data_IF_880718986406
#
_entry.id   IF_880718986406
#
_cell.length_a   1.000
_cell.length_b   1.000
_cell.length_c   1.000
_cell.angle_alpha   90.00
_cell.angle_beta   90.00
_cell.angle_gamma   90.00
#
_symmetry.space_group_name_H-M   'P 1'
#
loop_
_entity.id
_entity.type
_entity.pdbx_description
1 polymer ?
#
# COMPACT_ATOMS: atom_id res chain seq x y z
N UNK A 1 8.71 -0.28 -0.58
CA UNK A 1 9.74 -0.73 0.17
C UNK A 1 9.19 -2.02 1.10
N UNK A 2 9.59 -3.51 0.96
CA UNK A 2 8.71 -4.15 2.35
C UNK A 2 9.99 -4.24 3.59
N UNK A 3 9.31 -4.08 4.66
CA UNK A 3 9.83 -4.06 6.09
C UNK A 3 8.87 -5.19 6.62
N UNK A 4 9.68 -6.00 7.32
CA UNK A 4 9.38 -6.94 8.74
C UNK A 4 9.23 -6.64 9.63
N UNK A 5 7.90 -6.96 10.82
CA UNK A 5 8.70 -6.14 11.83
C UNK A 5 8.06 -7.45 12.99
N UNK A 6 8.05 -8.69 13.57
CA UNK A 6 8.09 -9.65 14.34
C UNK A 6 7.71 -10.49 13.61
N UNK A 7 7.92 -10.51 12.24
CA UNK A 7 7.68 -11.91 11.38
C UNK A 7 6.55 -11.48 10.37
N UNK A 8 5.63 -10.36 10.23
CA UNK A 8 5.04 -9.74 9.81
C UNK A 8 5.57 -8.45 8.26
N UNK A 9 4.89 -8.87 7.78
CA UNK A 9 5.18 -7.81 6.22
C UNK A 9 4.42 -6.49 6.46
N UNK A 10 4.96 -5.71 5.72
CA UNK A 10 4.09 -4.45 5.12
C UNK A 10 4.42 -4.15 4.08
N UNK A 11 3.34 -3.85 2.86
CA UNK A 11 3.35 -3.58 1.70
C UNK A 11 2.98 -2.14 1.78
N UNK A 12 4.02 -1.25 0.90
CA UNK A 12 3.48 0.01 0.27
C UNK A 12 4.21 0.69 -0.75
N UNK A 13 3.44 1.14 -1.81
CA UNK A 13 4.45 1.77 -2.48
C UNK A 13 3.87 3.11 -2.92
N UNK A 14 5.03 4.05 -2.83
CA UNK A 14 4.86 5.95 -3.68
C UNK A 14 5.57 6.47 -4.32
N UNK A 15 4.69 7.26 -5.45
CA UNK A 15 5.19 7.78 -6.54
C UNK A 15 6.86 9.05 -5.55
N UNK A 16 7.68 8.63 -6.68
CA UNK A 16 8.54 9.85 -6.01
C UNK A 16 8.95 10.19 -7.47
N UNK A 17 9.58 10.92 -7.35
CA UNK A 17 9.69 12.43 -8.79
C UNK A 17 10.97 13.00 -8.71
N UNK A 18 11.81 12.72 -9.77
CA UNK A 18 13.61 13.57 -9.81
C UNK A 18 12.81 14.79 -10.44
N UNK A 19 13.60 15.88 -10.21
CA UNK A 19 13.13 17.20 -10.74
C UNK A 19 12.06 17.89 -11.36
N UNK A 20 11.54 17.84 -12.48
CA UNK A 20 10.39 18.47 -12.90
C UNK A 20 9.48 17.30 -12.94
N UNK A 21 8.67 16.79 -12.34
CA UNK A 21 7.40 15.80 -13.08
C UNK A 21 6.31 16.24 -14.16
N UNK A 22 6.54 15.50 -14.99
CA UNK A 22 5.48 15.67 -16.45
C UNK A 22 4.12 15.53 -16.17
N UNK A 23 3.86 16.62 -16.52
CA UNK A 23 2.23 16.85 -16.36
C UNK A 23 1.26 15.33 -17.13
N UNK A 24 1.47 14.40 -17.60
CA UNK A 24 1.10 13.37 -17.94
C UNK A 24 1.56 12.41 -17.06
N UNK A 25 2.51 12.56 -16.16
CA UNK A 25 2.78 11.68 -14.44
C UNK A 25 1.48 12.37 -13.38
N UNK A 26 1.33 13.15 -13.27
CA UNK A 26 0.38 13.66 -12.21
C UNK A 26 -1.17 13.69 -12.36
N UNK A 27 -1.49 13.49 -13.86
CA UNK A 27 -2.67 13.12 -14.45
C UNK A 27 -2.95 11.52 -13.75
N UNK A 28 -1.58 10.58 -14.18
CA UNK A 28 -1.93 8.95 -14.20
C UNK A 28 -1.97 9.25 -12.19
N UNK A 29 -0.97 9.74 -11.84
CA UNK A 29 -0.70 9.78 -9.98
C UNK A 29 -2.31 9.52 -10.00
N UNK A 30 -2.84 11.00 -10.24
CA UNK A 30 -4.01 11.29 -10.03
C UNK A 30 -5.14 10.24 -10.25
N UNK A 31 -5.23 10.06 -11.11
CA UNK A 31 -6.40 8.77 -11.05
C UNK A 31 -5.84 7.12 -10.25
N UNK A 32 -4.81 6.41 -10.48
CA UNK A 32 -4.36 5.71 -9.38
C UNK A 32 -4.81 6.40 -7.82
N UNK A 33 -4.51 7.33 -7.57
CA UNK A 33 -4.96 8.21 -6.01
C UNK A 33 -6.42 7.81 -6.01
N UNK A 34 -7.10 8.49 -6.85
CA UNK A 34 -8.40 7.90 -6.62
C UNK A 34 -9.34 6.48 -6.88
N UNK A 35 -8.58 6.20 -7.77
CA UNK A 35 -8.98 4.40 -7.80
C UNK A 35 -8.54 3.87 -6.10
N UNK A 36 -7.57 4.15 -5.31
CA UNK A 36 -7.27 3.84 -4.28
C UNK A 36 -8.08 4.49 -3.14
N UNK A 37 -8.91 5.41 -3.06
CA UNK A 37 -9.76 6.49 -2.25
C UNK A 37 -11.23 6.04 -2.54
N UNK A 38 -11.49 5.45 -3.97
CA UNK A 38 -12.72 5.33 -4.15
C UNK A 38 -13.15 3.74 -3.88
N UNK A 39 -11.74 2.96 -3.70
CA UNK A 39 -12.05 1.38 -3.86
C UNK A 39 -11.86 0.93 -1.85
N UNK A 40 -10.92 1.80 -1.51
CA UNK A 40 -10.76 1.32 0.01
C UNK A 40 -11.83 1.08 0.82
N UNK A 41 -12.98 1.52 1.18
CA UNK A 41 -14.32 1.43 1.66
C UNK A 41 -14.63 -0.12 1.14
N UNK A 42 -14.03 -0.91 0.05
CA UNK A 42 -14.50 -1.83 -0.34
C UNK A 42 -13.77 -3.23 0.21
N UNK A 43 -12.36 -2.74 1.33
CA UNK A 43 -12.21 -3.38 2.22
C UNK A 43 -12.88 -4.08 3.19
N UNK A 44 -13.97 -4.73 3.05
CA UNK A 44 -14.64 -4.67 4.59
C UNK A 44 -15.32 -5.86 4.59
N UNK A 45 -16.00 -6.82 5.89
CA UNK A 45 -16.39 -7.93 6.24
C UNK A 45 -17.98 -7.59 4.85
N UNK A 46 -18.04 -8.98 4.47
CA UNK A 46 -18.92 -9.60 3.48
C UNK A 46 -18.75 -9.24 1.64
N UNK A 47 -17.47 -8.51 1.78
CA UNK A 47 -17.54 -8.04 0.11
C UNK A 47 -16.74 -9.43 -0.25
N UNK A 48 -17.03 -9.31 -1.55
CA UNK A 48 -16.13 -10.95 -2.30
C UNK A 48 -15.31 -9.68 -3.01
N UNK A 49 -14.06 -10.38 -2.69
CA UNK A 49 -12.33 -9.54 -3.45
C UNK A 49 -12.93 -9.59 -4.89
N UNK A 50 -13.48 -10.71 -5.81
CA UNK A 50 -13.77 -10.02 -6.82
C UNK A 50 -14.65 -9.29 -7.66
N UNK A 51 -15.56 -8.65 -6.23
CA UNK A 51 -16.57 -7.66 -6.29
C UNK A 51 -15.42 -5.96 -6.31
N UNK A 52 -14.34 -6.56 -5.47
CA UNK A 52 -13.21 -4.51 -5.50
C UNK A 52 -12.43 -5.01 -6.72
N UNK A 53 -12.25 -5.84 -7.45
CA UNK A 53 -11.76 -5.71 -8.20
C UNK A 53 -12.58 -5.16 -9.61
N UNK A 54 -13.74 -6.16 -9.79
CA UNK A 54 -14.52 -5.53 -10.81
C UNK A 54 -14.92 -4.07 -10.61
N UNK A 55 -15.27 -3.61 -9.72
CA UNK A 55 -15.19 -2.04 -9.62
C UNK A 55 -14.17 -1.41 -9.86
N UNK A 56 -13.14 -1.95 -9.51
CA UNK A 56 -11.88 -1.19 -9.89
C UNK A 56 -11.90 -1.00 -11.69
N UNK A 57 -11.90 -2.02 -11.90
CA UNK A 57 -12.03 -2.51 -13.70
C UNK A 57 -12.93 -1.16 -14.64
N UNK A 58 -14.14 -0.97 -13.46
CA UNK A 58 -14.99 0.35 -14.15
C UNK A 58 -14.09 1.84 -13.78
N UNK A 59 -13.31 1.50 -13.22
CA UNK A 59 -13.07 3.23 -13.37
C UNK A 59 -11.90 3.30 -14.45
N UNK A 60 -11.49 2.34 -15.28
CA UNK A 60 -10.33 2.36 -16.36
C UNK A 60 -11.42 2.79 -17.46
N UNK A 61 -12.45 2.76 -17.42
CA UNK A 61 -13.20 3.34 -18.73
C UNK A 61 -13.10 4.28 -19.38
N UNK A 62 -13.05 4.97 -20.39
CA UNK A 62 -12.96 6.42 -21.10
C UNK A 62 -11.65 6.77 -20.75
N UNK A 63 -10.63 6.56 -19.51
CA UNK A 63 -9.57 6.90 -19.60
C UNK A 63 -8.02 7.03 -20.58
N UNK A 64 -8.34 5.75 -21.57
CA UNK A 64 -7.48 5.40 -22.06
C UNK A 64 -5.82 4.70 -21.45
N UNK A 65 -6.12 4.42 -19.98
CA UNK A 65 -5.23 3.50 -19.31
C UNK A 65 -5.88 1.81 -19.44
N UNK A 66 -4.56 1.10 -19.37
CA UNK A 66 -4.83 0.05 -18.88
C UNK A 66 -4.04 -0.49 -17.88
N UNK A 67 -5.07 -1.69 -17.47
CA UNK A 67 -4.42 -2.47 -15.98
C UNK A 67 -3.13 -3.07 -16.34
N UNK A 68 -1.91 -3.25 -15.81
CA UNK A 68 -0.58 -3.66 -15.97
C UNK A 68 -0.61 -5.34 -15.38
N UNK A 69 -1.43 -5.35 -14.88
CA UNK A 69 -1.82 -6.77 -13.68
C UNK A 69 -3.23 -7.44 -13.57
N UNK A 70 -3.51 -8.43 -13.14
CA UNK A 70 -4.49 -8.97 -13.17
C UNK A 70 -5.42 -9.41 -11.96
N UNK A 71 -5.05 -8.27 -11.03
CA UNK A 71 -5.16 -8.41 -9.69
C UNK A 71 -5.22 -6.57 -9.55
N UNK A 72 -5.47 -6.16 -8.62
CA UNK A 72 -5.77 -4.47 -7.92
C UNK A 72 -5.37 -4.83 -6.14
N UNK A 73 -4.83 -6.32 -5.83
CA UNK A 73 -4.25 -6.45 -4.24
C UNK A 73 -4.20 -7.51 -4.22
N UNK A 74 -3.57 -7.85 -2.72
CA UNK A 74 -3.16 -9.37 -2.48
C UNK A 74 -3.65 -9.21 -0.70
N UNK A 75 -3.78 -10.69 0.20
CA UNK A 75 -3.76 -10.31 1.15
C UNK A 75 -1.83 -10.49 1.54
N UNK A 76 -1.84 -9.96 2.99
CA UNK A 76 -0.48 -9.64 3.08
C UNK A 76 -0.13 -10.03 4.56
N UNK A 77 0.81 -10.55 5.11
CA UNK A 77 1.04 -10.96 6.77
C UNK A 77 2.63 -11.72 6.92
N UNK A 78 2.19 -12.87 7.10
CA UNK A 78 3.98 -13.51 7.40
C UNK A 78 4.59 -13.50 5.90
N UNK A 79 3.91 -13.85 4.38
CA UNK A 79 4.53 -13.78 3.56
C UNK A 79 3.43 -12.18 2.86
N UNK A 80 4.42 -11.75 1.62
CA UNK A 80 4.35 -10.74 0.79
C UNK A 80 2.94 -10.75 0.02
N UNK A 81 2.66 -11.84 -0.66
CA UNK A 81 1.75 -12.48 -1.55
C UNK A 81 1.10 -13.71 -0.70
N UNK A 82 -0.25 -13.29 -1.06
CA UNK A 82 -1.13 -14.38 -0.31
C UNK A 82 -2.74 -13.85 -0.41
N UNK A 83 -3.12 -14.98 -0.35
CA UNK A 83 -5.23 -14.84 -0.52
C UNK A 83 -5.82 -13.71 0.39
N UNK A 84 -6.81 -13.22 0.26
CA UNK A 84 -7.47 -12.88 -0.97
C UNK A 84 -6.64 -12.04 -1.96
N UNK A 85 -6.54 -12.54 -3.11
CA UNK A 85 -6.10 -11.90 -4.36
C UNK A 85 -7.39 -10.85 -4.75
N UNK A 86 -7.19 -10.03 -5.00
CA UNK A 86 -8.48 -8.63 -5.73
C UNK A 86 -8.33 -9.05 -6.89
N UNK A 87 -8.55 -9.98 -7.65
CA UNK A 87 -8.96 -10.46 -8.92
C UNK A 87 -10.16 -11.28 -9.53
N UNK A 88 -10.34 -10.81 -10.63
CA UNK A 88 -11.89 -11.51 -10.78
C UNK A 88 -12.69 -12.36 -11.15
N UNK A 89 -11.14 -13.28 -10.33
CA UNK A 89 -11.96 -15.00 -10.25
C UNK A 89 -11.70 -15.59 -8.52
N UNK A 90 -11.13 -14.54 -7.69
CA UNK A 90 -11.38 -14.78 -6.69
C UNK A 90 -12.48 -14.90 -6.01
N UNK A 91 -13.77 -15.52 -5.11
CA UNK A 91 -14.51 -15.74 -4.79
C UNK A 91 -14.46 -15.37 -3.11
N UNK A 92 -13.28 -14.95 -2.46
CA UNK A 92 -13.10 -15.48 -1.42
C UNK A 92 -13.87 -13.91 -0.62
N UNK A 93 -14.76 -14.13 0.53
CA UNK A 93 -15.47 -13.08 0.94
C UNK A 93 -14.74 -12.80 2.31
N UNK A 94 -14.81 -11.45 2.18
CA UNK A 94 -13.40 -10.63 3.28
C UNK A 94 -14.36 -10.42 4.52
N UNK A 95 -13.50 -11.08 5.39
CA UNK A 95 -13.83 -11.21 7.45
C UNK A 95 -13.45 -10.05 8.10
N UNK A 96 -14.01 -9.82 9.17
CA UNK A 96 -12.86 -8.79 10.01
C UNK A 96 -11.93 -9.67 10.70
N UNK A 97 -10.83 -8.76 9.89
CA UNK A 97 -9.20 -9.41 10.82
C UNK A 97 -8.31 -9.74 9.37
N UNK A 98 -8.76 -9.91 8.39
CA UNK A 98 -8.35 -9.94 6.90
C UNK A 98 -7.72 -8.75 6.82
N UNK A 99 -6.18 -8.80 5.92
CA UNK A 99 -5.73 -7.68 5.72
C UNK A 99 -5.27 -8.46 4.33
N UNK A 100 -5.47 -6.85 3.35
CA UNK A 100 -5.22 -6.54 1.80
C UNK A 100 -4.61 -5.39 1.43
N UNK A 101 -4.02 -5.36 0.05
CA UNK A 101 -3.71 -4.76 -0.18
C UNK A 101 -4.31 -4.03 -1.36
N UNK A 102 -4.60 -2.66 -1.52
CA UNK A 102 -5.20 -2.14 -2.72
C UNK A 102 -4.49 -1.38 -3.43
N UNK A 103 -4.05 -2.03 -4.57
CA UNK A 103 -2.74 -1.10 -5.68
C UNK A 103 -3.02 -1.12 -7.08
N UNK A 104 -3.79 -0.43 -7.47
CA UNK A 104 -3.88 -0.21 -8.98
C UNK A 104 -2.51 0.52 -9.48
N UNK A 105 -2.79 -0.47 -10.55
CA UNK A 105 -1.46 -0.08 -11.62
C UNK A 105 -1.63 0.11 -12.87
N UNK A 106 -1.46 1.27 -13.40
CA UNK A 106 -1.57 1.58 -14.82
C UNK A 106 -0.58 1.50 -16.18
N UNK A 107 -0.49 1.65 -16.90
CA UNK A 107 0.81 1.86 -18.28
C UNK A 107 0.07 2.97 -18.56
N UNK A 108 1.30 3.95 -18.60
CA UNK A 108 1.55 5.18 -19.07
C UNK A 108 1.68 5.28 -20.65
N UNK A 109 2.49 4.36 -20.84
CA UNK A 109 3.11 4.18 -22.93
C UNK A 109 1.91 2.73 -23.11
N UNK A 110 2.32 2.62 -24.75
CA UNK A 110 1.87 1.60 -25.47
C UNK A 110 2.61 0.14 -25.46
N UNK A 111 3.94 0.43 -25.02
CA UNK A 111 5.16 -0.57 -24.77
C UNK A 111 4.86 -1.15 -23.93
N UNK A 112 4.60 -0.54 -22.38
CA UNK A 112 3.96 -0.69 -21.01
C UNK A 112 5.72 -1.09 -20.48
N UNK A 113 6.78 -0.02 -21.06
CA UNK A 113 7.54 0.51 -19.92
C UNK A 113 7.54 1.29 -18.93
N UNK A 114 6.53 2.14 -18.83
CA UNK A 114 6.15 2.83 -17.92
C UNK A 114 5.32 2.85 -17.61
N UNK A 115 4.82 2.78 -15.91
CA UNK A 115 3.92 2.42 -15.37
C UNK A 115 3.71 3.15 -13.87
N UNK A 116 2.67 3.87 -13.71
CA UNK A 116 2.25 4.47 -12.17
C UNK A 116 1.22 3.69 -11.54
N UNK A 117 1.26 3.65 -10.00
CA UNK A 117 0.67 2.80 -8.60
C UNK A 117 1.13 3.44 -7.57
N UNK A 118 0.16 3.38 -7.11
CA UNK A 118 0.35 3.56 -5.61
C UNK A 118 -0.42 2.08 -4.69
N UNK A 119 0.09 1.71 -3.77
CA UNK A 119 -0.51 0.81 -2.70
C UNK A 119 -0.44 1.02 -1.24
N UNK A 120 -1.83 0.91 -0.65
CA UNK A 120 -1.97 1.01 0.85
C UNK A 120 -2.40 -0.56 1.21
N UNK A 121 -2.41 -0.34 2.03
CA UNK A 121 -2.65 -2.04 3.65
C UNK A 121 -3.42 -1.51 4.07
N UNK A 122 -4.84 -2.53 4.06
CA UNK A 122 -6.44 -2.17 4.95
C UNK A 122 -6.16 -3.65 5.66
N UNK A 123 -6.88 -3.32 6.85
CA UNK A 123 -7.32 -4.19 7.50
C UNK A 123 -8.78 -4.18 7.62
N UNK A 124 -9.47 -5.14 7.12
CA UNK A 124 -11.24 -5.37 6.99
C UNK A 124 -11.20 -5.13 9.09
N UNK A 125 -11.91 -4.51 9.24
CA UNK A 125 -12.42 -4.30 10.75
C UNK A 125 -14.36 -4.29 10.31
N UNK A 126 -14.85 -4.79 11.69
CA UNK A 126 -16.43 -4.00 11.67
C UNK A 126 -16.13 -2.66 12.01
N UNK A 127 -16.75 -1.79 11.69
CA UNK A 127 -17.90 -2.12 10.51
C UNK A 127 -17.66 -1.88 9.40
N UNK A 128 -16.06 -1.81 8.88
CA UNK A 128 -15.48 -1.00 7.93
C UNK A 128 -13.81 -1.59 7.51
N UNK A 129 -12.61 -0.91 7.45
CA UNK A 129 -11.45 -1.22 7.39
C UNK A 129 -10.60 -0.12 7.96
N UNK A 130 -9.43 -0.52 8.48
CA UNK A 130 -8.76 0.83 8.93
C UNK A 130 -7.43 0.68 7.90
N UNK A 131 -7.15 1.71 7.55
CA UNK A 131 -5.67 1.81 6.85
C UNK A 131 -4.99 1.75 7.20
N UNK A 132 -3.76 1.12 7.28
CA UNK A 132 -2.24 0.76 7.97
C UNK A 132 -1.14 1.07 7.55
N UNK A 133 -1.08 2.14 6.65
CA UNK A 133 -0.26 2.87 5.80
C UNK A 133 -0.39 3.89 5.58
N UNK A 134 -0.99 4.73 7.12
CA UNK A 134 -1.70 6.12 6.72
C UNK A 134 -0.08 7.13 7.25
N UNK A 135 0.99 6.98 7.51
CA UNK A 135 1.81 8.01 7.42
C UNK A 135 2.90 8.46 6.62
N UNK A 136 2.38 7.94 4.94
CA UNK A 136 3.14 7.86 3.93
C UNK A 136 1.75 8.84 2.91
N UNK A 137 2.23 9.90 2.59
CA UNK A 137 1.15 10.81 1.79
C UNK A 137 1.13 10.04 -0.03
N UNK A 138 -0.12 10.34 -0.73
CA UNK A 138 -0.11 9.82 -1.60
C UNK A 138 0.37 10.70 -3.00
N UNK A 139 0.63 11.36 -2.88
CA UNK A 139 1.20 12.39 -3.86
C UNK A 139 2.23 11.83 -4.05
N UNK A 140 3.20 12.81 -5.41
CA UNK A 140 4.10 12.88 -5.41
C UNK A 140 5.30 13.27 -5.05
N UNK A 141 5.96 12.36 -4.04
CA UNK A 141 7.14 13.23 -3.24
C UNK A 141 8.21 13.80 -4.62
N UNK A 142 7.89 14.70 -4.39
CA UNK A 142 9.46 15.60 -5.24
C UNK A 142 10.80 15.33 -4.20
N UNK A 143 11.49 14.79 -4.85
CA UNK A 143 12.99 14.50 -4.31
C UNK A 143 13.72 15.61 -5.03
N UNK A 144 14.34 17.11 -4.37
CA UNK A 144 15.20 17.66 -4.71
C UNK A 144 16.83 16.77 -5.07
N UNK A 145 16.89 17.56 -6.05
CA UNK A 145 18.61 17.34 -6.86
C UNK A 145 19.52 17.13 -5.45
N UNK A 146 20.00 16.68 -4.99
CA UNK A 146 20.73 16.84 -4.27
C UNK A 146 22.32 17.53 -5.10
N UNK A 147 21.55 18.77 -4.17
CA UNK A 147 23.09 19.44 -5.01
C UNK A 147 24.16 19.04 -3.68
N UNK A 148 25.25 18.63 -4.14
CA UNK A 148 26.72 18.45 -3.73
C UNK A 148 26.74 19.34 -2.49
N UNK A 149 26.13 19.28 -1.25
CA UNK A 149 26.68 20.29 -0.23
C UNK A 149 27.89 20.64 0.59
N UNK A 150 28.40 21.33 -0.08
CA UNK A 150 30.04 21.48 0.36
C UNK A 150 29.86 21.32 2.23
N UNK A 151 30.48 20.34 2.76
CA UNK A 151 30.82 20.63 4.31
C UNK A 151 29.79 20.16 5.09
N UNK A 152 28.84 18.89 5.57
CA UNK A 152 27.98 18.53 6.25
C UNK A 152 28.54 17.15 6.59
N UNK A 153 29.18 16.94 7.18
CA UNK A 153 29.62 15.86 8.44
C UNK A 153 27.99 15.37 9.02
N UNK A 154 27.37 13.95 8.68
CA UNK A 154 26.45 13.24 9.10
C UNK A 154 26.42 13.18 10.69
N UNK A 155 24.91 14.07 10.73
CA UNK A 155 24.52 13.70 12.36
C UNK A 155 22.89 13.67 11.82
N UNK A 156 22.92 12.29 12.58
CA UNK A 156 21.45 11.89 12.42
C UNK A 156 20.05 12.66 12.45
N UNK A 157 19.49 11.68 11.22
CA UNK A 157 18.20 11.67 11.05
C UNK A 157 17.55 10.88 11.88
N UNK A 158 17.49 11.06 13.43
CA UNK A 158 16.26 10.05 14.17
C UNK A 158 15.16 10.40 13.60
N UNK A 159 14.59 9.38 12.43
CA UNK A 159 13.18 9.26 12.63
C UNK A 159 12.51 8.56 13.29
N UNK A 160 12.03 9.26 14.23
CA UNK A 160 11.07 8.96 14.72
C UNK A 160 9.58 8.36 14.58
N UNK A 161 9.69 6.98 13.96
CA UNK A 161 7.94 6.61 13.48
C UNK A 161 7.45 6.08 15.12
N UNK A 162 6.12 6.20 15.19
CA UNK A 162 5.32 6.12 15.96
C UNK A 162 4.50 4.19 15.69
N UNK A 163 6.01 3.34 14.95
CA UNK A 163 5.51 2.13 14.87
C UNK A 163 5.32 0.80 16.14
N UNK A 164 5.63 1.61 17.37
CA UNK A 164 4.77 0.78 18.65
C UNK A 164 3.89 0.62 19.27
N UNK A 165 2.74 1.62 18.26
CA UNK A 165 1.10 1.58 19.13
C UNK A 165 0.29 0.57 18.56
N UNK A 166 0.39 0.36 16.92
CA UNK A 166 -0.57 -0.62 16.39
C UNK A 166 -0.80 -2.05 16.81
N UNK A 167 0.74 -2.41 17.03
CA UNK A 167 0.53 -4.02 17.44
C UNK A 167 -0.04 -3.87 18.58
N UNK A 168 -0.03 -2.88 19.75
CA UNK A 168 -0.62 -3.28 20.87
C UNK A 168 -2.12 -3.05 21.11
N UNK A 169 -2.94 -2.48 19.70
CA UNK A 169 -3.90 -2.39 19.96
C UNK A 169 -4.47 -3.95 19.14
N UNK A 170 -4.34 -4.63 18.47
CA UNK A 170 -4.40 -5.46 17.57
C UNK A 170 -4.39 -7.20 18.83
N UNK A 171 -4.54 -6.50 19.89
CA UNK A 171 -4.41 -7.37 21.33
C UNK A 171 -3.46 -8.99 21.24
N UNK A 172 -2.74 -8.86 20.01
CA UNK A 172 -1.04 -9.71 20.38
C UNK A 172 -0.46 -9.52 21.47
N UNK A 173 -1.16 -10.09 22.86
CA UNK A 173 -0.03 -10.46 23.58
C UNK A 173 1.01 -10.83 23.06
N UNK A 174 2.23 -10.82 23.21
CA UNK A 174 3.70 -11.07 23.25
C UNK A 174 3.56 -11.31 24.78
N UNK A 175 3.33 -13.03 25.07
CA UNK A 175 3.56 -13.41 26.63
C UNK A 175 5.28 -13.36 26.89
N UNK A 176 5.67 -12.27 27.52
CA UNK A 176 7.31 -12.32 27.45
C UNK A 176 7.43 -13.00 28.94
N UNK A 177 7.49 -14.16 28.91
CA UNK A 177 8.01 -14.80 30.40
C UNK A 177 9.50 -14.76 30.55
N UNK A 178 9.62 -14.15 31.35
CA UNK A 178 10.94 -13.37 31.69
C UNK A 178 11.92 -14.92 31.78
N UNK A 179 13.21 -14.71 31.23
CA UNK A 179 14.26 -15.38 31.82
C UNK A 179 15.58 -14.02 32.02
N UNK A 180 15.62 -13.19 32.79
CA UNK A 180 17.14 -12.52 33.30
C UNK A 180 18.21 -13.75 33.25
N UNK A 181 19.13 -13.32 32.27
CA UNK A 181 20.11 -12.75 33.34
C UNK A 181 20.82 -13.27 33.91
N UNK A 182 22.63 -14.26 33.78
CA UNK A 182 23.12 -14.80 34.36
C UNK A 182 24.03 -13.87 35.71
N UNK A 183 24.51 -14.49 36.74
CA UNK A 183 26.09 -14.42 36.62
C UNK A 183 26.64 -15.58 36.38
#
# INVERSE_FOLDING_TARGET
>A
MQRRQAGYLCNLSRGIGFGKVKPAMEVAQRLVTSMVETRAPDIRPCTVASGIRRKELEMFEGTGYKPVVPYTGHGVGRAVHGPPYLYEKDSTVLEPGMVATLEPMITLTSSGDLNSSIADQYVSTEPGNECLTTGAPQDIHLQERAGRRPGMTQSRLGCRTATGDIWRRMGIVARNSRLRGSP
#
